data_IF_739849173852
#
_entry.id   IF_739849173852
#
_cell.length_a   1.000
_cell.length_b   1.000
_cell.length_c   1.000
_cell.angle_alpha   90.00
_cell.angle_beta   90.00
_cell.angle_gamma   90.00
#
_symmetry.space_group_name_H-M   'P 1'
#
loop_
_entity.id
_entity.type
_entity.pdbx_description
1 polymer ?
#
# COMPACT_ATOMS: atom_id res chain seq x y z
N UNK A 1 -51.28 -47.71 43.40
CA UNK A 1 -51.77 -46.74 42.48
C UNK A 1 -51.29 -45.68 44.03
N UNK A 2 -50.69 -44.81 44.09
CA UNK A 2 -50.99 -42.91 44.61
C UNK A 2 -50.03 -42.23 43.49
N UNK A 3 -51.19 -41.28 43.21
CA UNK A 3 -50.58 -39.96 41.96
C UNK A 3 -50.40 -38.94 43.04
N UNK A 4 -49.20 -38.09 43.33
CA UNK A 4 -49.26 -37.04 43.44
C UNK A 4 -49.06 -35.89 42.67
N UNK A 5 -49.28 -35.23 42.52
CA UNK A 5 -49.95 -33.94 42.09
C UNK A 5 -48.91 -32.48 41.33
N UNK A 6 -48.61 -32.65 39.89
CA UNK A 6 -47.73 -31.83 39.55
C UNK A 6 -48.80 -30.24 39.44
N UNK A 7 -48.96 -29.41 39.69
CA UNK A 7 -48.45 -28.26 39.68
C UNK A 7 -47.89 -27.42 38.48
N UNK A 8 -48.62 -26.93 37.63
CA UNK A 8 -48.12 -26.36 36.28
C UNK A 8 -48.52 -25.04 36.41
N UNK A 9 -46.90 -24.07 36.10
CA UNK A 9 -47.60 -22.61 36.52
C UNK A 9 -48.26 -21.82 35.42
N UNK A 10 -48.71 -20.61 36.03
CA UNK A 10 -49.59 -19.99 35.05
C UNK A 10 -49.33 -19.09 34.03
N UNK A 11 -49.78 -19.40 32.94
CA UNK A 11 -49.69 -18.49 31.73
C UNK A 11 -49.93 -17.14 32.13
N UNK A 12 -49.30 -16.08 31.47
CA UNK A 12 -49.75 -14.41 31.46
C UNK A 12 -50.18 -14.45 30.32
N UNK A 13 -51.64 -14.31 30.35
CA UNK A 13 -52.28 -13.52 29.26
C UNK A 13 -52.50 -11.97 28.55
N UNK A 14 -51.93 -11.90 27.40
CA UNK A 14 -51.93 -10.85 26.91
C UNK A 14 -53.47 -10.00 26.56
N UNK A 15 -53.79 -8.58 26.64
CA UNK A 15 -54.42 -7.59 26.19
C UNK A 15 -53.74 -6.15 26.73
N UNK A 16 -54.46 -4.99 25.80
CA UNK A 16 -54.38 -4.89 24.36
C UNK A 16 -53.95 -3.41 23.84
N UNK A 17 -53.51 -3.25 22.77
CA UNK A 17 -52.92 -1.96 22.00
C UNK A 17 -53.62 -0.70 22.72
N UNK A 18 -52.93 0.23 23.49
CA UNK A 18 -53.49 1.77 23.28
C UNK A 18 -52.42 2.77 23.32
N UNK A 19 -53.06 3.61 22.22
CA UNK A 19 -52.49 5.26 22.37
C UNK A 19 -50.79 5.63 22.43
N UNK A 20 -50.40 6.17 21.00
CA UNK A 20 -49.54 6.58 21.13
C UNK A 20 -49.32 8.14 22.56
N UNK A 21 -48.28 8.28 23.02
CA UNK A 21 -48.02 9.73 23.49
C UNK A 21 -46.43 10.01 23.52
N UNK A 22 -46.59 11.05 22.92
CA UNK A 22 -45.33 12.60 22.96
C UNK A 22 -44.18 12.05 24.24
N UNK A 23 -43.55 12.48 23.45
CA UNK A 23 -41.99 12.42 24.20
C UNK A 23 -41.74 14.28 24.54
N UNK A 24 -42.20 14.34 25.62
CA UNK A 24 -41.82 14.87 25.96
C UNK A 24 -40.17 15.67 25.88
N UNK A 25 -40.36 17.19 24.98
CA UNK A 25 -38.90 17.90 24.60
C UNK A 25 -37.77 17.82 26.42
N UNK A 26 -36.90 16.91 25.88
CA UNK A 26 -35.28 16.86 26.63
C UNK A 26 -35.06 18.37 26.12
N UNK A 27 -34.03 19.36 27.35
CA UNK A 27 -33.62 20.54 26.79
C UNK A 27 -32.04 19.95 26.08
N UNK A 28 -32.27 21.19 25.02
CA UNK A 28 -30.74 21.03 24.49
C UNK A 28 -29.84 21.53 25.26
N UNK A 29 -29.07 20.50 25.23
CA UNK A 29 -27.52 21.08 25.84
C UNK A 29 -26.82 22.34 24.89
N UNK A 30 -26.15 23.14 25.21
CA UNK A 30 -25.78 24.49 24.54
C UNK A 30 -24.06 24.09 24.13
N UNK A 31 -23.89 23.11 23.29
CA UNK A 31 -22.79 22.87 22.62
C UNK A 31 -22.92 21.89 21.40
N UNK A 32 -23.41 22.06 20.34
CA UNK A 32 -22.81 21.55 19.12
C UNK A 32 -23.22 22.73 17.96
N UNK A 33 -22.49 23.79 17.67
CA UNK A 33 -22.18 24.29 16.56
C UNK A 33 -20.75 24.25 16.36
N UNK A 34 -20.15 23.11 15.82
CA UNK A 34 -18.38 23.31 15.42
C UNK A 34 -18.53 22.10 14.64
N UNK A 35 -19.49 21.37 14.29
CA UNK A 35 -19.39 20.67 13.06
C UNK A 35 -19.05 20.78 11.29
N UNK A 36 -18.57 21.70 11.21
CA UNK A 36 -18.27 22.83 9.93
C UNK A 36 -16.88 22.34 9.89
N UNK A 37 -16.83 21.58 8.48
CA UNK A 37 -15.65 21.26 7.96
C UNK A 37 -14.61 20.29 8.66
N UNK A 38 -15.09 19.04 8.76
CA UNK A 38 -13.63 17.94 8.66
C UNK A 38 -13.16 17.68 7.45
N UNK A 39 -11.78 18.44 7.24
CA UNK A 39 -10.64 17.93 6.91
C UNK A 39 -10.93 17.17 6.02
N UNK A 40 -10.59 17.30 4.41
CA UNK A 40 -10.89 16.24 3.51
C UNK A 40 -10.12 14.60 3.96
N UNK A 41 -9.11 14.80 3.85
CA UNK A 41 -8.78 13.16 4.73
C UNK A 41 -8.88 12.55 5.38
N UNK A 42 -9.92 13.46 6.39
CA UNK A 42 -11.06 12.55 7.34
C UNK A 42 -12.07 11.89 7.06
N UNK A 43 -13.00 12.73 6.29
CA UNK A 43 -13.53 12.26 5.76
C UNK A 43 -13.65 10.90 4.65
N UNK A 44 -12.30 11.28 3.73
CA UNK A 44 -12.12 10.39 2.57
C UNK A 44 -11.38 8.18 3.95
N UNK A 45 -10.72 9.17 4.92
CA UNK A 45 -10.45 7.71 5.81
C UNK A 45 -11.65 7.32 5.96
N UNK A 46 -12.14 8.02 6.91
CA UNK A 46 -13.38 7.62 7.79
C UNK A 46 -14.61 6.55 6.33
N UNK A 47 -14.47 7.33 5.43
CA UNK A 47 -15.41 6.40 4.25
C UNK A 47 -15.05 5.64 3.96
N UNK A 48 -13.63 5.20 3.39
CA UNK A 48 -12.73 4.07 3.13
C UNK A 48 -12.40 2.67 4.28
N UNK A 49 -13.36 2.93 5.28
CA UNK A 49 -13.44 2.01 6.21
C UNK A 49 -11.40 1.80 7.19
N UNK A 50 -11.11 2.83 6.71
CA UNK A 50 -9.32 2.61 7.04
C UNK A 50 -8.64 2.76 8.61
N UNK A 51 -9.79 3.05 9.08
CA UNK A 51 -9.91 3.32 10.68
C UNK A 51 -10.10 2.03 11.24
N UNK A 52 -10.45 1.00 10.32
CA UNK A 52 -11.19 -0.29 10.81
C UNK A 52 -9.35 -1.47 11.23
N UNK A 53 -9.31 -1.40 12.48
CA UNK A 53 -8.19 -2.67 12.78
C UNK A 53 -9.12 -3.97 12.60
N UNK A 54 -8.14 -4.83 12.65
CA UNK A 54 -8.87 -6.41 13.13
C UNK A 54 -9.14 -6.68 14.30
N UNK A 55 -9.19 -8.02 14.82
CA UNK A 55 -10.00 -8.54 16.12
C UNK A 55 -9.43 -7.77 17.40
N UNK A 56 -10.07 -8.18 18.22
CA UNK A 56 -9.88 -7.33 19.69
C UNK A 56 -9.02 -7.53 19.76
N UNK A 57 -8.82 -6.76 21.22
CA UNK A 57 -7.78 -6.63 22.28
C UNK A 57 -7.54 -7.73 23.39
N UNK A 58 -7.80 -8.81 22.72
CA UNK A 58 -7.59 -10.10 23.47
C UNK A 58 -6.36 -10.99 22.79
N UNK A 59 -5.12 -11.00 24.18
CA UNK A 59 -4.11 -11.54 23.78
C UNK A 59 -4.35 -12.70 23.69
N UNK A 60 -5.60 -13.54 24.08
CA UNK A 60 -5.22 -15.33 23.77
C UNK A 60 -5.67 -15.69 22.71
N UNK A 61 -5.62 -15.11 21.25
CA UNK A 61 -5.14 -15.75 20.09
C UNK A 61 -4.26 -15.48 19.17
N UNK A 62 -3.46 -16.66 18.54
CA UNK A 62 -2.66 -16.71 17.30
C UNK A 62 -2.86 -15.19 16.61
N UNK A 63 -3.97 -14.66 16.50
CA UNK A 63 -4.53 -13.24 15.54
C UNK A 63 -5.04 -12.41 16.24
N UNK A 64 -4.39 -11.96 17.32
CA UNK A 64 -4.85 -11.31 18.42
C UNK A 64 -4.12 -9.92 17.97
N UNK A 65 -4.94 -8.87 19.02
CA UNK A 65 -3.78 -7.56 18.58
C UNK A 65 -2.64 -7.73 19.49
N UNK A 66 -1.69 -6.46 18.48
CA UNK A 66 -0.28 -6.77 19.32
C UNK A 66 -0.06 -5.31 19.98
N UNK A 67 0.84 -5.56 21.03
CA UNK A 67 1.22 -4.61 22.05
C UNK A 67 1.71 -3.52 21.52
N UNK A 68 2.67 -3.52 20.63
CA UNK A 68 3.42 -2.39 20.16
C UNK A 68 2.72 -1.97 19.43
N UNK A 69 1.78 -2.19 18.64
CA UNK A 69 0.58 -1.73 17.96
C UNK A 69 -0.46 -0.27 19.02
N UNK A 70 -0.55 -0.61 20.81
CA UNK A 70 -1.28 0.48 21.42
C UNK A 70 -0.99 1.54 21.44
N UNK A 71 0.28 2.19 21.12
CA UNK A 71 -0.19 3.67 21.09
C UNK A 71 -0.72 4.74 19.83
N UNK A 72 -0.95 3.41 18.90
CA UNK A 72 -1.80 3.62 17.50
C UNK A 72 -3.00 3.44 17.37
N UNK A 73 -3.81 2.75 18.59
CA UNK A 73 -5.22 2.65 18.88
C UNK A 73 -6.13 3.61 19.64
N UNK A 74 -7.17 3.77 19.74
CA UNK A 74 -7.94 4.78 20.14
C UNK A 74 -9.18 3.78 21.02
N UNK A 75 -9.28 2.66 21.12
CA UNK A 75 -9.95 1.45 21.74
C UNK A 75 -10.48 0.34 20.42
N UNK A 76 -11.37 -0.15 21.51
CA UNK A 76 -12.59 -1.00 20.65
C UNK A 76 -14.40 -1.18 20.75
N UNK A 77 -14.34 -1.02 19.41
CA UNK A 77 -15.99 -0.83 19.09
C UNK A 77 -16.31 -2.30 18.65
N UNK A 78 -17.24 -2.75 18.91
CA UNK A 78 -17.96 -4.34 18.60
C UNK A 78 -17.22 -4.98 17.78
N UNK A 79 -15.99 -5.75 19.02
CA UNK A 79 -14.94 -6.31 18.64
C UNK A 79 -13.86 -6.11 17.37
N UNK A 80 -13.67 -4.62 17.01
CA UNK A 80 -12.81 -4.55 15.91
C UNK A 80 -11.94 -2.90 16.76
N UNK A 81 -10.78 -3.34 16.43
CA UNK A 81 -9.26 -2.18 17.05
C UNK A 81 -9.75 -0.99 15.91
N UNK A 82 -10.01 0.25 16.61
CA UNK A 82 -10.22 1.69 16.34
C UNK A 82 -8.60 2.07 16.14
N UNK A 83 -8.15 2.18 14.73
CA UNK A 83 -6.98 2.95 14.84
C UNK A 83 -7.27 4.60 14.71
N UNK A 84 -6.02 5.01 15.25
CA UNK A 84 -6.17 6.31 15.61
C UNK A 84 -5.47 6.82 13.79
N UNK A 85 -6.74 7.95 13.47
CA UNK A 85 -7.02 8.69 12.36
C UNK A 85 -5.51 9.65 12.29
N UNK A 86 -5.40 10.10 13.18
CA UNK A 86 -4.65 11.60 13.78
C UNK A 86 -3.08 11.04 13.41
N UNK A 87 -2.55 10.06 14.64
CA UNK A 87 -0.87 9.48 13.93
C UNK A 87 -1.15 9.14 12.71
N UNK A 88 -1.88 8.10 12.68
CA UNK A 88 -1.58 7.99 10.64
C UNK A 88 -1.16 9.22 9.98
N UNK A 89 -2.34 10.16 10.05
CA UNK A 89 -1.85 11.28 9.18
C UNK A 89 -0.57 11.68 9.20
N UNK A 90 -0.35 11.73 10.70
CA UNK A 90 1.55 12.32 10.59
C UNK A 90 2.29 11.45 9.91
N UNK A 91 2.16 10.13 10.95
CA UNK A 91 3.31 9.02 9.90
C UNK A 91 2.76 9.36 8.31
N UNK A 92 2.21 9.52 7.52
CA UNK A 92 1.84 9.28 6.30
C UNK A 92 2.63 10.33 5.62
N UNK A 93 2.54 11.73 6.79
CA UNK A 93 2.91 13.02 6.14
C UNK A 93 4.44 12.59 5.92
N UNK A 94 5.07 12.14 7.67
CA UNK A 94 6.16 11.76 7.57
C UNK A 94 7.17 10.89 6.66
N UNK A 95 6.32 9.56 6.16
CA UNK A 95 6.64 9.09 5.66
C UNK A 95 6.77 9.55 3.77
N UNK A 96 6.10 10.29 3.27
CA UNK A 96 5.75 11.05 2.75
C UNK A 96 6.95 12.13 2.25
N UNK A 97 7.36 12.31 2.88
CA UNK A 97 8.50 13.66 2.84
C UNK A 97 9.98 12.45 3.01
N UNK A 98 9.93 11.52 3.90
CA UNK A 98 11.17 10.97 3.45
C UNK A 98 11.38 10.47 2.16
N UNK A 99 10.25 9.74 1.45
CA UNK A 99 10.51 9.20 0.32
C UNK A 99 10.61 10.12 -1.20
N UNK A 100 10.16 11.58 -1.06
CA UNK A 100 10.51 13.03 -1.59
C UNK A 100 11.83 13.14 -1.67
N UNK A 101 11.99 12.86 -0.14
CA UNK A 101 13.71 13.44 -0.04
C UNK A 101 14.49 12.41 -0.16
N UNK A 102 14.59 11.28 -0.38
CA UNK A 102 15.30 9.83 -0.98
C UNK A 102 14.88 9.97 -2.41
N UNK A 103 14.17 10.53 -3.12
CA UNK A 103 14.01 10.80 -4.36
C UNK A 103 14.49 11.64 -5.30
N UNK A 104 14.13 12.99 -4.07
CA UNK A 104 15.32 14.11 -4.24
C UNK A 104 17.21 14.25 -4.72
N UNK A 105 17.24 13.07 -3.92
CA UNK A 105 18.60 12.59 -3.35
C UNK A 105 19.14 11.44 -4.60
N UNK A 106 18.12 11.17 -5.47
CA UNK A 106 18.40 9.76 -6.52
C UNK A 106 18.50 8.21 -6.07
N UNK A 107 18.00 8.64 -4.50
CA UNK A 107 18.01 7.34 -4.05
C UNK A 107 16.92 6.40 -4.75
N UNK A 108 16.75 5.41 -4.00
CA UNK A 108 15.95 4.09 -5.07
C UNK A 108 14.74 3.17 -3.85
N UNK A 109 13.78 3.57 -4.62
CA UNK A 109 12.40 3.47 -3.49
C UNK A 109 12.11 1.62 -4.04
N UNK A 110 12.09 0.67 -3.06
CA UNK A 110 11.53 -0.38 -3.68
C UNK A 110 9.69 -0.41 -2.96
N UNK A 111 8.73 -0.81 -3.96
CA UNK A 111 7.42 -0.84 -3.43
C UNK A 111 6.89 -2.71 -3.63
N UNK A 112 7.08 -3.00 -2.45
CA UNK A 112 6.65 -4.27 -2.10
C UNK A 112 4.79 -4.78 -2.04
N UNK A 113 4.49 -5.21 -2.94
CA UNK A 113 2.91 -5.60 -2.76
C UNK A 113 2.82 -7.29 -2.77
N UNK A 114 1.78 -7.81 -2.08
CA UNK A 114 1.47 -9.33 -2.46
C UNK A 114 -0.05 -9.34 -2.49
N UNK A 115 -0.88 -8.11 -2.10
CA UNK A 115 -2.52 -8.72 -2.48
C UNK A 115 -2.20 -7.93 -4.07
N UNK A 116 -3.28 -9.56 -4.76
CA UNK A 116 -3.21 -9.43 -6.07
C UNK A 116 -4.39 -8.38 -6.52
N UNK A 117 -5.17 -7.47 -5.50
CA UNK A 117 -6.09 -6.62 -5.96
C UNK A 117 -5.47 -5.20 -6.57
N UNK A 118 -3.78 -5.09 -5.97
CA UNK A 118 -3.45 -3.89 -6.17
C UNK A 118 -2.57 -4.16 -7.69
N UNK A 119 -2.74 -5.38 -7.99
CA UNK A 119 -1.55 -5.59 -9.24
C UNK A 119 -1.97 -5.08 -10.56
N UNK A 120 -3.33 -4.54 -10.73
CA UNK A 120 -3.64 -3.66 -11.95
C UNK A 120 -3.48 -2.26 -11.75
N UNK A 121 -2.87 -1.89 -10.33
CA UNK A 121 -2.32 -0.92 -10.02
C UNK A 121 -0.88 -0.36 -10.70
N UNK A 122 -0.22 -1.83 -10.99
CA UNK A 122 1.28 -2.21 -10.93
C UNK A 122 1.89 -2.30 -12.63
N UNK A 123 0.55 -3.30 -12.93
CA UNK A 123 0.33 -3.52 -14.24
C UNK A 123 0.75 -2.53 -15.55
N UNK A 124 -0.08 -1.20 -15.04
CA UNK A 124 0.50 -0.06 -16.02
C UNK A 124 1.42 0.81 -16.23
N UNK A 125 1.99 1.01 -14.86
CA UNK A 125 3.18 1.76 -14.86
C UNK A 125 4.98 0.88 -14.71
N UNK A 126 5.36 1.93 -15.58
CA UNK A 126 6.62 1.05 -16.19
C UNK A 126 7.52 1.51 -15.02
N UNK A 127 8.53 0.48 -14.29
CA UNK A 127 9.61 1.07 -13.45
C UNK A 127 10.27 2.40 -13.71
N UNK A 128 10.40 3.06 -12.80
CA UNK A 128 11.14 4.26 -13.31
C UNK A 128 12.40 4.23 -12.85
N UNK A 129 13.74 5.15 -13.01
CA UNK A 129 15.12 4.49 -12.28
C UNK A 129 14.94 4.87 -10.96
N UNK A 130 13.90 5.47 -10.11
CA UNK A 130 13.94 5.76 -8.69
C UNK A 130 12.83 4.86 -8.36
N UNK A 131 11.66 4.20 -8.29
CA UNK A 131 10.66 3.33 -8.20
C UNK A 131 10.71 2.24 -8.89
N UNK A 132 11.04 0.87 -7.64
CA UNK A 132 10.59 -0.41 -8.89
C UNK A 132 9.88 -0.93 -7.68
N UNK A 133 9.10 -1.69 -8.26
CA UNK A 133 7.56 -2.47 -8.13
C UNK A 133 8.03 -4.44 -7.96
N UNK A 134 7.36 -4.62 -6.74
CA UNK A 134 7.35 -6.43 -6.69
C UNK A 134 6.03 -6.78 -6.42
N UNK A 135 4.96 -7.34 -7.18
CA UNK A 135 3.45 -7.02 -6.96
C UNK A 135 3.29 -8.52 -6.68
N UNK A 136 2.88 -9.64 -6.72
CA UNK A 136 2.48 -10.66 -6.92
C UNK A 136 3.23 -11.48 -5.42
N UNK A 137 4.61 -11.58 -5.70
CA UNK A 137 5.05 -12.86 -4.75
C UNK A 137 6.31 -12.37 -4.44
N UNK A 138 7.14 -12.17 -3.05
CA UNK A 138 8.34 -12.29 -2.46
C UNK A 138 9.13 -13.55 -2.80
N UNK A 139 9.78 -13.35 -3.70
CA UNK A 139 11.35 -14.41 -4.13
C UNK A 139 12.29 -14.26 -2.64
N UNK A 140 12.21 -15.06 -1.81
CA UNK A 140 13.35 -15.31 -1.10
C UNK A 140 14.98 -14.94 -1.50
N UNK A 141 15.49 -14.17 -0.76
CA UNK A 141 16.81 -13.88 -1.59
C UNK A 141 17.32 -12.59 -2.34
N UNK A 142 15.84 -12.23 -2.69
CA UNK A 142 15.67 -10.68 -3.81
C UNK A 142 16.60 -9.73 -3.53
N UNK A 143 17.27 -9.44 -1.46
CA UNK A 143 18.10 -8.88 -1.07
C UNK A 143 19.24 -8.97 -1.17
N UNK A 144 19.34 -10.25 -0.11
CA UNK A 144 20.67 -11.73 0.53
C UNK A 144 21.45 -11.71 -0.48
N UNK A 145 20.96 -12.70 -1.65
CA UNK A 145 21.54 -12.91 -2.99
C UNK A 145 20.79 -12.35 -4.24
N UNK A 146 20.91 -10.51 -4.37
CA UNK A 146 20.33 -10.07 -5.18
C UNK A 146 21.65 -10.37 -6.63
N UNK A 147 22.89 -10.65 -6.58
CA UNK A 147 23.36 -11.37 -8.19
C UNK A 147 23.14 -12.32 -8.46
N UNK A 148 22.43 -13.21 -7.71
CA UNK A 148 22.03 -15.00 -8.02
C UNK A 148 20.54 -14.33 -8.96
N UNK A 149 19.98 -13.74 -8.45
CA UNK A 149 18.26 -13.32 -8.41
C UNK A 149 18.22 -12.38 -9.92
N UNK A 150 18.92 -11.68 -9.70
CA UNK A 150 19.73 -10.71 -10.96
C UNK A 150 19.72 -11.51 -12.13
N UNK A 151 20.66 -12.59 -11.92
CA UNK A 151 21.15 -13.61 -13.21
C UNK A 151 19.88 -14.15 -13.79
N UNK A 152 19.28 -14.95 -12.44
CA UNK A 152 17.77 -15.67 -13.00
C UNK A 152 16.38 -14.83 -13.78
N UNK A 153 16.28 -13.53 -13.64
CA UNK A 153 15.96 -12.65 -14.07
C UNK A 153 16.31 -12.05 -15.12
N UNK A 154 17.11 -12.18 -15.71
CA UNK A 154 17.93 -12.15 -17.18
C UNK A 154 17.86 -13.28 -17.94
N UNK A 155 17.80 -14.31 -17.56
CA UNK A 155 17.66 -15.58 -18.40
C UNK A 155 16.37 -16.00 -18.42
N UNK A 156 15.17 -15.47 -17.57
CA UNK A 156 13.83 -15.64 -17.79
C UNK A 156 13.54 -14.42 -18.47
N UNK A 157 14.10 -13.53 -18.99
CA UNK A 157 13.95 -12.23 -19.92
C UNK A 157 14.41 -12.84 -21.04
N UNK A 158 15.30 -13.35 -21.47
CA UNK A 158 16.30 -13.78 -22.43
C UNK A 158 14.90 -14.92 -23.25
N UNK A 159 14.57 -15.68 -22.23
CA UNK A 159 13.88 -16.71 -22.27
C UNK A 159 12.18 -16.38 -22.94
N UNK A 160 12.03 -15.37 -22.13
CA UNK A 160 10.78 -14.94 -22.86
C UNK A 160 10.13 -14.22 -24.40
N UNK A 161 11.90 -13.23 -24.57
CA UNK A 161 11.93 -12.93 -25.82
C UNK A 161 11.99 -13.68 -26.83
N UNK A 162 12.65 -15.09 -26.65
CA UNK A 162 12.71 -15.53 -27.94
C UNK A 162 11.66 -16.48 -27.85
N UNK A 163 10.98 -17.33 -26.68
CA UNK A 163 9.79 -18.48 -26.87
C UNK A 163 8.40 -17.99 -26.50
N UNK A 164 8.48 -16.38 -26.21
CA UNK A 164 6.91 -16.11 -25.90
C UNK A 164 5.77 -16.32 -26.79
N UNK A 165 6.46 -15.87 -28.52
CA UNK A 165 5.61 -15.92 -29.24
C UNK A 165 5.56 -17.15 -30.10
N UNK A 166 6.58 -18.32 -29.85
CA UNK A 166 6.79 -19.64 -30.37
C UNK A 166 5.48 -20.61 -29.03
N UNK A 167 5.49 -20.38 -27.67
CA UNK A 167 4.13 -20.91 -27.28
C UNK A 167 3.00 -20.18 -27.32
N UNK A 168 2.76 -19.25 -27.89
CA UNK A 168 1.58 -18.80 -27.75
C UNK A 168 1.27 -19.53 -29.51
N UNK A 169 2.26 -18.90 -30.17
CA UNK A 169 1.43 -19.87 -31.85
C UNK A 169 1.37 -21.25 -31.36
N UNK A 170 2.17 -21.85 -31.25
CA UNK A 170 1.85 -23.29 -30.81
C UNK A 170 1.19 -23.97 -30.12
N UNK A 171 0.07 -23.01 -29.07
CA UNK A 171 -1.02 -23.60 -28.24
C UNK A 171 0.67 -24.20 -26.86
N UNK A 172 1.18 -24.51 -26.89
CA UNK A 172 2.18 -25.25 -25.98
C UNK A 172 2.15 -24.18 -24.37
N UNK A 173 1.13 -25.21 -23.31
CA UNK A 173 1.24 -25.07 -21.74
C UNK A 173 2.59 -24.97 -21.48
N UNK A 174 3.38 -23.67 -20.96
CA UNK A 174 4.45 -24.07 -19.90
C UNK A 174 3.65 -23.24 -18.61
N UNK A 175 3.02 -24.28 -17.67
CA UNK A 175 2.53 -23.71 -16.80
C UNK A 175 3.42 -22.88 -15.72
N UNK A 176 4.97 -23.19 -15.60
CA UNK A 176 5.96 -22.78 -14.84
C UNK A 176 6.44 -21.12 -15.17
N UNK A 177 6.43 -21.28 -15.73
CA UNK A 177 6.85 -19.78 -17.37
C UNK A 177 5.43 -19.07 -17.18
N UNK A 178 4.34 -19.41 -17.40
CA UNK A 178 3.05 -18.67 -16.84
C UNK A 178 3.36 -17.90 -15.81
N UNK A 179 3.48 -19.19 -14.34
CA UNK A 179 3.46 -18.41 -13.11
C UNK A 179 4.65 -17.15 -12.98
N UNK A 180 5.42 -16.99 -13.50
CA UNK A 180 7.05 -16.47 -13.53
C UNK A 180 6.87 -15.57 -13.80
N UNK A 181 5.81 -15.42 -15.11
CA UNK A 181 5.65 -14.16 -16.00
C UNK A 181 4.40 -13.51 -15.44
N UNK A 182 3.65 -13.93 -14.00
CA UNK A 182 2.56 -13.00 -13.32
C UNK A 182 3.53 -12.38 -12.74
N UNK A 183 4.58 -13.04 -11.88
CA UNK A 183 5.25 -12.73 -10.56
C UNK A 183 6.24 -11.66 -10.59
N UNK A 184 6.31 -10.91 -11.78
CA UNK A 184 7.50 -10.30 -12.08
C UNK A 184 6.93 -9.41 -12.99
N UNK A 185 5.57 -8.51 -13.30
CA UNK A 185 5.46 -8.12 -13.78
C UNK A 185 6.18 -6.58 -14.38
N UNK A 186 7.22 -5.91 -13.22
CA UNK A 186 7.70 -5.00 -13.60
C UNK A 186 9.00 -5.34 -13.97
N UNK A 187 9.66 -6.14 -13.90
CA UNK A 187 10.73 -6.55 -14.16
C UNK A 187 10.97 -7.33 -15.83
N UNK A 188 10.20 -7.33 -16.85
CA UNK A 188 9.97 -7.95 -17.76
C UNK A 188 9.45 -6.52 -18.78
N UNK A 189 10.46 -6.67 -19.96
CA UNK A 189 10.24 -5.45 -20.86
C UNK A 189 9.15 -5.32 -21.39
N UNK A 190 7.89 -4.47 -20.93
CA UNK A 190 6.26 -4.29 -21.38
C UNK A 190 6.43 -3.09 -22.22
N UNK A 191 6.03 -3.93 -23.62
CA UNK A 191 5.89 -3.11 -25.04
C UNK A 191 6.86 -3.58 -25.74
N UNK A 192 6.63 -2.67 -27.74
CA UNK A 192 7.58 -3.37 -28.47
C UNK A 192 9.12 -3.08 -28.15
N UNK A 193 9.26 -2.38 -27.21
CA UNK A 193 11.13 -2.27 -26.81
C UNK A 193 11.11 -3.59 -25.97
N UNK A 194 11.59 -4.52 -27.02
CA UNK A 194 12.33 -5.54 -26.48
C UNK A 194 13.63 -4.99 -26.05
N UNK A 195 14.22 -4.23 -24.66
CA UNK A 195 15.82 -4.12 -24.81
C UNK A 195 15.75 -4.66 -23.34
N UNK A 196 16.42 -5.71 -23.75
CA UNK A 196 17.01 -6.67 -22.43
C UNK A 196 17.32 -5.86 -21.24
N UNK A 197 17.30 -6.39 -20.39
CA UNK A 197 17.26 -5.12 -19.03
C UNK A 197 18.68 -5.34 -18.31
N UNK A 198 19.77 -4.48 -18.11
CA UNK A 198 21.01 -5.04 -18.02
C UNK A 198 21.20 -5.91 -17.06
N UNK A 199 22.37 -7.02 -17.07
CA UNK A 199 22.66 -7.64 -15.70
C UNK A 199 22.79 -7.37 -14.45
N UNK A 200 22.71 -5.93 -13.71
CA UNK A 200 22.92 -5.27 -13.15
C UNK A 200 21.25 -4.65 -12.24
N UNK A 201 19.91 -5.28 -12.72
CA UNK A 201 18.86 -4.95 -12.70
C UNK A 201 18.40 -4.46 -10.95
N UNK A 202 18.68 -5.22 -9.80
CA UNK A 202 18.27 -5.35 -8.85
C UNK A 202 19.37 -4.45 -7.85
N UNK A 203 18.98 -3.09 -7.84
CA UNK A 203 19.96 -2.60 -7.16
C UNK A 203 19.28 -1.84 -5.48
N UNK A 204 20.13 -2.20 -5.16
CA UNK A 204 19.83 -2.31 -3.35
C UNK A 204 19.07 -0.98 -3.37
N UNK A 205 17.77 -1.44 -2.60
CA UNK A 205 16.76 -0.28 -2.44
C UNK A 205 17.32 0.81 -1.14
N UNK A 206 17.38 1.89 -1.18
CA UNK A 206 17.80 2.79 0.13
C UNK A 206 16.38 2.83 0.75
N UNK A 207 15.27 2.40 0.94
CA UNK A 207 14.16 2.17 1.56
C UNK A 207 12.99 0.93 0.66
N UNK A 208 12.37 0.49 1.68
CA UNK A 208 10.80 -0.25 1.31
C UNK A 208 10.07 0.11 1.65
N UNK A 209 8.83 0.23 0.28
CA UNK A 209 7.45 0.24 0.90
C UNK A 209 7.13 -0.73 0.68
N UNK A 210 6.44 -1.35 1.96
CA UNK A 210 6.03 -2.60 2.10
C UNK A 210 4.47 -2.94 2.83
N UNK A 211 3.30 -3.42 1.88
CA UNK A 211 2.15 -3.65 2.16
C UNK A 211 1.83 -4.94 2.35
N UNK A 212 1.27 -5.06 3.66
CA UNK A 212 0.76 -6.09 4.58
C UNK A 212 2.22 -6.71 4.83
N UNK A 213 2.63 -6.18 6.13
CA UNK A 213 3.73 -6.71 6.88
C UNK A 213 3.42 -8.15 7.28
N UNK A 214 2.27 -8.63 7.81
CA UNK A 214 2.28 -9.37 8.21
C UNK A 214 1.93 -11.27 7.13
N UNK A 215 2.51 -11.03 6.27
CA UNK A 215 1.93 -11.73 4.99
C UNK A 215 3.66 -11.63 4.54
N UNK A 216 4.47 -10.85 4.86
CA UNK A 216 5.61 -10.58 3.99
C UNK A 216 6.83 -10.89 5.30
N UNK A 217 6.77 -11.21 6.12
CA UNK A 217 7.61 -11.49 7.22
C UNK A 217 9.23 -11.38 6.59
N UNK A 218 9.24 -11.94 5.81
CA UNK A 218 10.61 -12.50 5.23
C UNK A 218 11.37 -11.02 4.42
N UNK A 219 10.12 -10.43 3.48
CA UNK A 219 11.17 -8.81 3.75
C UNK A 219 11.71 -8.61 4.57
N UNK A 220 10.93 -8.51 5.61
CA UNK A 220 11.40 -7.47 6.91
C UNK A 220 12.58 -8.21 7.08
N UNK A 221 12.87 -9.61 7.44
CA UNK A 221 13.89 -9.81 7.79
C UNK A 221 15.19 -9.74 7.01
N UNK A 222 14.84 -9.74 5.94
CA UNK A 222 16.07 -9.77 4.33
C UNK A 222 16.30 -8.21 4.36
N UNK A 223 15.55 -7.28 4.57
CA UNK A 223 15.84 -5.63 4.87
C UNK A 223 16.46 -5.45 5.98
N UNK A 224 16.20 -5.66 7.03
CA UNK A 224 17.01 -5.82 8.22
C UNK A 224 18.48 -6.51 7.99
N UNK A 225 18.43 -7.72 7.23
CA UNK A 225 19.62 -8.35 6.97
C UNK A 225 20.81 -7.57 5.98
N UNK A 226 20.05 -6.49 5.24
CA UNK A 226 20.38 -5.49 4.52
C UNK A 226 21.00 -3.96 4.98
N UNK A 227 20.11 -3.91 6.32
CA UNK A 227 20.63 -2.60 6.79
C UNK A 227 19.31 -1.59 6.29
N UNK A 228 18.06 -2.18 5.71
CA UNK A 228 17.39 -1.32 4.53
C UNK A 228 16.03 -0.80 5.69
N UNK A 229 16.11 0.81 5.46
CA UNK A 229 14.72 1.00 6.09
C UNK A 229 13.12 0.56 5.74
N UNK A 230 12.66 0.12 6.54
CA UNK A 230 11.34 -0.02 5.75
C UNK A 230 9.43 1.14 6.68
N UNK A 231 9.34 1.49 5.50
CA UNK A 231 8.02 2.01 5.48
C UNK A 231 6.77 0.98 5.46
N UNK A 232 5.97 0.88 6.61
CA UNK A 232 5.07 -0.32 5.87
C UNK A 232 3.69 0.09 6.78
N UNK A 233 2.13 -0.23 5.71
CA UNK A 233 0.93 -0.03 6.09
C UNK A 233 0.91 -1.08 7.13
N UNK A 234 0.45 -0.93 8.45
CA UNK A 234 0.67 -1.89 9.53
C UNK A 234 -0.82 -1.94 10.36
N UNK A 235 -1.65 -2.87 10.40
CA UNK A 235 -2.80 -3.06 11.14
C UNK A 235 -2.41 -3.26 12.87
N UNK A 236 -3.55 -2.88 13.70
CA UNK A 236 -3.35 -3.21 15.38
C UNK A 236 -2.51 -5.01 15.40
N UNK A 237 -2.53 -6.05 14.70
CA UNK A 237 -2.27 -6.95 14.90
C UNK A 237 -0.86 -7.34 14.38
N UNK A 238 -0.08 -6.20 13.71
CA UNK A 238 1.14 -6.34 13.07
C UNK A 238 2.47 -5.97 13.92
N UNK A 239 3.68 -6.73 14.06
CA UNK A 239 4.31 -6.87 14.69
C UNK A 239 5.42 -5.71 14.02
N UNK A 240 5.61 -4.37 15.16
CA UNK A 240 6.50 -3.48 14.64
C UNK A 240 7.68 -3.51 14.61
N UNK A 241 8.21 -4.94 15.16
CA UNK A 241 9.68 -4.68 15.81
C UNK A 241 10.53 -4.43 14.80
N UNK A 242 10.66 -4.71 13.53
CA UNK A 242 11.35 -4.47 12.17
C UNK A 242 10.85 -3.52 11.35
N UNK A 243 10.02 -3.01 11.37
CA UNK A 243 9.28 -1.85 11.08
C UNK A 243 10.30 -0.12 10.96
N UNK A 244 10.50 0.36 10.22
CA UNK A 244 11.30 1.11 10.89
C UNK A 244 10.47 2.59 10.51
N UNK A 245 9.70 2.74 9.68
CA UNK A 245 8.34 3.96 9.93
C UNK A 245 6.68 3.32 9.50
N UNK A 246 6.24 3.10 10.96
CA UNK A 246 5.04 2.21 10.71
C UNK A 246 3.60 3.69 10.44
N UNK A 247 3.02 2.98 9.72
CA UNK A 247 1.67 3.45 8.89
C UNK A 247 0.60 3.06 9.67
N UNK A 248 -0.12 3.38 10.63
CA UNK A 248 -1.19 2.43 11.34
C UNK A 248 -2.45 2.92 10.46
N UNK A 249 -2.97 1.92 10.03
CA UNK A 249 -3.96 1.72 8.80
C UNK A 249 -4.71 0.53 8.54
N UNK A 250 -6.05 0.28 8.18
CA UNK A 250 -6.23 -0.92 7.82
C UNK A 250 -5.75 -1.42 6.24
N UNK A 251 -4.92 -2.08 6.48
CA UNK A 251 -4.48 -2.63 5.41
C UNK A 251 -5.27 -3.44 3.96
N UNK A 252 -6.34 -3.88 4.44
CA UNK A 252 -6.76 -4.18 3.23
C UNK A 252 -8.28 -3.26 2.73
N UNK A 253 -8.40 -2.06 3.16
CA UNK A 253 -8.48 -0.58 2.24
C UNK A 253 -8.23 -0.27 1.25
N UNK A 254 -8.85 -0.81 -0.24
CA UNK A 254 -8.19 -0.57 -1.53
C UNK A 254 -8.12 0.85 -1.43
N UNK A 255 -9.15 1.48 -1.23
CA UNK A 255 -9.19 2.98 -1.20
C UNK A 255 -8.24 3.73 -1.04
N UNK A 256 -7.71 3.16 0.30
CA UNK A 256 -6.08 3.91 1.29
C UNK A 256 -5.47 3.87 0.23
N UNK A 257 -5.20 2.38 0.61
CA UNK A 257 -3.60 1.69 -0.31
C UNK A 257 -3.64 1.94 -1.68
N UNK A 258 -4.33 2.11 -2.37
CA UNK A 258 -4.01 2.85 -3.97
C UNK A 258 -3.78 4.38 -4.18
N UNK A 259 -4.41 4.94 -2.95
CA UNK A 259 -4.35 6.41 -2.59
C UNK A 259 -2.93 6.67 -2.69
N UNK A 260 -1.93 5.61 -1.20
CA UNK A 260 -1.37 5.82 -1.18
C UNK A 260 0.23 5.61 -2.30
N UNK A 261 -0.28 4.30 -3.08
CA UNK A 261 0.57 4.08 -3.66
C UNK A 261 0.10 5.21 -5.30
N UNK A 262 -0.65 5.60 -5.47
CA UNK A 262 -0.80 6.50 -6.28
C UNK A 262 -0.03 8.19 -5.87
N UNK A 263 -0.28 8.65 -5.38
CA UNK A 263 1.36 9.74 -4.12
C UNK A 263 2.10 9.09 -4.29
N UNK A 264 2.89 7.96 -4.17
CA UNK A 264 4.42 7.73 -3.97
C UNK A 264 4.79 7.72 -5.42
N UNK A 265 4.01 7.48 -6.55
CA UNK A 265 4.46 6.96 -7.53
C UNK A 265 4.53 8.47 -8.50
N UNK A 266 3.23 8.89 -8.38
CA UNK A 266 3.31 10.61 -8.41
C UNK A 266 4.69 11.64 -8.07
N UNK A 267 5.20 11.19 -6.90
CA UNK A 267 6.46 11.86 -6.34
C UNK A 267 7.86 11.24 -7.12
N UNK A 268 7.40 9.92 -7.48
CA UNK A 268 8.73 9.08 -7.85
C UNK A 268 8.28 10.14 -9.46
N UNK A 269 7.97 10.49 -10.38
CA UNK A 269 7.43 11.22 -11.22
C UNK A 269 8.22 12.28 -11.32
N UNK A 270 8.15 13.04 -9.97
CA UNK A 270 8.86 14.54 -9.99
C UNK A 270 10.41 14.95 -10.44
N UNK A 271 11.34 14.26 -10.41
CA UNK A 271 12.30 14.82 -10.92
C UNK A 271 12.32 14.32 -11.98
N UNK A 272 11.55 13.49 -13.10
CA UNK A 272 11.73 13.51 -14.53
C UNK A 272 11.06 14.56 -15.08
N UNK A 273 10.08 14.92 -14.15
CA UNK A 273 9.23 16.33 -14.84
C UNK A 273 10.01 17.44 -14.66
N UNK A 274 10.83 17.60 -13.67
CA UNK A 274 11.98 18.74 -12.79
C UNK A 274 12.77 18.62 -14.59
N UNK A 275 13.56 17.60 -14.53
CA UNK A 275 14.75 17.26 -15.67
C UNK A 275 14.04 17.84 -16.83
N UNK A 276 13.06 17.54 -17.73
CA UNK A 276 12.32 17.70 -18.64
C UNK A 276 11.84 19.12 -18.69
N UNK A 277 11.76 20.23 -17.55
CA UNK A 277 10.92 21.61 -17.51
C UNK A 277 12.95 22.02 -17.50
N UNK A 278 13.51 21.73 -17.00
CA UNK A 278 14.52 22.15 -17.17
C UNK A 278 15.79 22.43 -18.40
N UNK A 279 15.32 21.02 -19.18
CA UNK A 279 15.44 21.25 -20.82
C UNK A 279 14.94 21.71 -22.00
N UNK A 280 13.87 22.19 -21.46
CA UNK A 280 12.73 23.01 -22.17
C UNK A 280 12.96 24.63 -22.01
N UNK A 281 13.35 25.20 -20.97
CA UNK A 281 13.69 26.22 -20.73
C UNK A 281 14.75 26.66 -21.51
N UNK A 282 15.92 25.51 -21.53
CA UNK A 282 17.54 25.69 -22.06
C UNK A 282 17.51 25.85 -23.27
N UNK A 283 16.00 25.34 -23.89
CA UNK A 283 16.16 24.90 -25.14
C UNK A 283 15.25 26.63 -25.95
N UNK A 284 14.55 26.82 -25.08
CA UNK A 284 14.45 27.97 -25.06
C UNK A 284 14.96 29.61 -25.00
N UNK A 285 15.86 29.45 -24.36
CA UNK A 285 16.90 30.56 -23.99
C UNK A 285 18.11 30.63 -25.21
N UNK A 286 18.17 29.24 -25.51
CA UNK A 286 19.02 28.61 -26.65
C UNK A 286 18.61 29.56 -27.68
N UNK A 287 17.34 29.39 -28.39
CA UNK A 287 16.40 29.88 -29.17
C UNK A 287 16.42 31.72 -29.23
N UNK A 288 16.22 32.07 -27.99
CA UNK A 288 16.30 33.61 -27.85
C UNK A 288 17.64 33.99 -28.34
N UNK A 289 18.99 33.26 -28.17
CA UNK A 289 20.39 33.75 -28.23
C UNK A 289 20.61 33.91 -29.33
N UNK A 290 20.28 32.72 -30.01
CA UNK A 290 20.62 32.41 -31.71
C UNK A 290 20.16 33.85 -31.79
N UNK A 291 18.42 33.75 -32.15
CA UNK A 291 17.40 34.84 -32.91
C UNK A 291 18.40 36.51 -32.44
N UNK A 292 18.82 36.74 -31.11
CA UNK A 292 19.17 37.76 -30.70
C UNK A 292 20.62 38.15 -31.53
N UNK A 293 21.15 37.10 -32.32
CA UNK A 293 22.63 37.33 -32.95
C UNK A 293 22.14 37.15 -34.22
N UNK A 294 21.36 36.91 -35.28
CA UNK A 294 20.86 37.07 -36.15
C UNK A 294 20.65 38.45 -36.51
N UNK A 295 19.54 39.36 -35.53
CA UNK A 295 19.31 40.77 -35.69
C UNK A 295 20.30 41.97 -35.64
N UNK A 296 21.36 41.20 -35.30
CA UNK A 296 22.99 41.88 -34.35
C UNK A 296 23.54 42.45 -36.34
N UNK A 297 23.41 41.54 -37.18
CA UNK A 297 23.95 41.45 -38.54
C UNK A 297 22.86 42.21 -39.58
N UNK A 298 21.54 42.62 -39.34
CA UNK A 298 20.74 43.41 -40.07
C UNK A 298 20.66 45.04 -39.76
#
# INVERSE_FOLDING_TARGET
MKNEIYKKPPQKKRSPERSEKNPRKIGKTPHNKSCGNREPFYNEFLKGGSHLGHKPFKISTQRGFDPLMTPYLLGEIYQVSIINSYKTRALLLKAFYIIFSIIKSKGHILIVNTNPEFYPFFYNRSSTPFLSYIGFKWINGILTNSQQISKSILNFQRFSLYFDRFLIKNNISFPRYKKLKEWVPGLLPNGETKKLIPEQTIKKPDLIFLINPNQNNNVLTEARAGNIPVIALTDSNTDLSHITYPIPVNNNSLYFTFHCLFWISRIGEYPLFEINQNREQKKIEYKKRVAKKTNRYI
#
